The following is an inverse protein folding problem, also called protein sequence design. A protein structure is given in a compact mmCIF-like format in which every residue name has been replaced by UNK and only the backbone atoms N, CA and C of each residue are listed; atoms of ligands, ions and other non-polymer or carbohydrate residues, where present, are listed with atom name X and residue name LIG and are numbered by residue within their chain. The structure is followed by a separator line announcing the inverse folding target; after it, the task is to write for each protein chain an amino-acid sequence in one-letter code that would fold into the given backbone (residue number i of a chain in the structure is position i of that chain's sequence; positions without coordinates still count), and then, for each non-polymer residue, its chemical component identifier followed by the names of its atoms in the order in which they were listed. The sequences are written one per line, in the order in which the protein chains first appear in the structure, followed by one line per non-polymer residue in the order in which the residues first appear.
data_IF_049028025983
#
_entry.id   IF_049028025983
#
_cell.length_a   1.000
_cell.length_b   1.000
_cell.length_c   1.000
_cell.angle_alpha   90.00
_cell.angle_beta   90.00
_cell.angle_gamma   90.00
#
_symmetry.space_group_name_H-M   'P 1'
#
loop_
_entity.id
_entity.type
_entity.pdbx_description
1 polymer ?
#
# COMPACT_ATOMS: atom_id res chain seq x y z
N UNK A 1 4.28 -20.59 4.69
CA UNK A 1 3.48 -19.54 5.54
C UNK A 1 2.82 -18.79 4.60
N UNK A 2 3.61 -18.47 3.44
CA UNK A 2 2.98 -17.92 2.25
C UNK A 2 1.97 -17.90 1.25
N UNK A 3 1.94 -19.19 1.20
CA UNK A 3 0.72 -20.00 0.12
C UNK A 3 -0.23 -20.50 0.53
N UNK A 4 -0.41 -20.44 2.53
CA UNK A 4 -2.09 -20.42 2.95
C UNK A 4 -2.86 -19.11 3.03
N UNK A 5 -1.91 -18.04 3.49
CA UNK A 5 -2.40 -16.87 3.30
C UNK A 5 -2.65 -15.98 2.18
N UNK A 6 -2.30 -16.65 0.91
CA UNK A 6 -2.43 -16.27 -0.65
C UNK A 6 -4.03 -17.05 -1.11
N UNK A 7 -4.21 -18.31 -0.68
CA UNK A 7 -5.60 -19.72 -0.68
C UNK A 7 -6.34 -18.72 0.24
N UNK A 8 -6.15 -18.22 1.50
CA UNK A 8 -7.61 -17.24 2.34
C UNK A 8 -7.66 -16.12 1.45
N UNK A 9 -7.07 -15.37 0.90
CA UNK A 9 -6.76 -14.27 0.19
C UNK A 9 -7.77 -14.79 -0.95
N UNK A 10 -7.25 -15.49 -1.44
CA UNK A 10 -8.52 -16.28 -3.19
C UNK A 10 -9.48 -16.31 -2.90
N UNK A 11 -9.92 -17.23 -1.43
CA UNK A 11 -11.33 -17.35 -0.59
C UNK A 11 -11.74 -16.02 -0.66
N UNK A 12 -11.74 -15.08 0.01
CA UNK A 12 -11.95 -13.77 0.25
C UNK A 12 -12.13 -13.12 -1.12
N UNK A 13 -11.37 -12.70 -1.86
CA UNK A 13 -11.54 -12.37 -3.24
C UNK A 13 -12.55 -13.06 -4.18
N UNK A 14 -13.36 -14.50 -4.42
CA UNK A 14 -14.14 -15.19 -5.15
C UNK A 14 -15.40 -14.74 -4.32
N UNK A 15 -15.55 -14.49 -2.50
CA UNK A 15 -16.54 -14.39 -1.85
C UNK A 15 -17.01 -12.77 -2.02
N UNK A 16 -15.94 -11.62 -2.28
CA UNK A 16 -15.83 -9.95 -2.63
C UNK A 16 -16.77 -10.10 -3.91
N UNK A 17 -15.63 -10.98 -5.31
CA UNK A 17 -16.68 -10.61 -6.70
C UNK A 17 -17.92 -11.28 -6.63
N UNK A 18 -18.45 -12.35 -5.55
CA UNK A 18 -19.77 -12.58 -5.59
C UNK A 18 -20.78 -11.73 -5.04
N UNK A 19 -20.28 -11.00 -4.11
CA UNK A 19 -20.88 -9.78 -3.31
C UNK A 19 -20.95 -8.85 -4.34
N UNK A 20 -19.93 -8.41 -5.06
CA UNK A 20 -20.36 -7.19 -6.25
C UNK A 20 -21.20 -7.65 -6.95
N UNK A 21 -21.79 -8.86 -7.27
CA UNK A 21 -22.78 -9.01 -8.42
C UNK A 21 -23.91 -8.73 -7.56
N UNK A 22 -24.65 -8.29 -6.14
CA UNK A 22 -25.20 -9.17 -5.78
C UNK A 22 -25.87 -7.05 -4.94
N UNK A 23 -24.64 -6.67 -4.68
CA UNK A 23 -25.30 -5.46 -4.04
C UNK A 23 -23.75 -4.10 -4.03
N UNK A 24 -24.33 -2.92 -4.20
CA UNK A 24 -23.44 -1.78 -3.89
C UNK A 24 -21.46 -1.78 -5.12
N UNK A 25 -22.52 -1.99 -6.07
CA UNK A 25 -21.13 -1.56 -7.11
C UNK A 25 -19.89 -1.07 -6.88
N UNK A 26 -20.07 0.02 -6.30
CA UNK A 26 -18.54 1.02 -5.91
C UNK A 26 -18.07 0.59 -4.45
N UNK A 27 -18.49 0.52 -3.74
CA UNK A 27 -17.60 0.34 -2.69
C UNK A 27 -16.76 -0.79 -2.73
N UNK A 28 -17.94 -2.29 -3.11
CA UNK A 28 -17.42 -3.74 -3.41
C UNK A 28 -16.05 -3.84 -4.94
N UNK A 29 -15.98 -2.73 -5.43
CA UNK A 29 -14.85 -2.57 -6.29
C UNK A 29 -13.81 -2.06 -5.59
N UNK A 30 -13.74 -1.30 -4.94
CA UNK A 30 -12.89 -0.70 -4.17
C UNK A 30 -12.18 -1.65 -2.65
N UNK A 31 -13.22 -2.21 -2.30
CA UNK A 31 -12.83 -3.61 -1.35
C UNK A 31 -11.97 -4.48 -2.53
N UNK A 32 -12.25 -5.42 -3.48
CA UNK A 32 -11.97 -6.28 -4.43
C UNK A 32 -10.18 -5.79 -4.47
N UNK A 33 -10.37 -4.37 -5.30
CA UNK A 33 -9.37 -3.71 -5.80
C UNK A 33 -7.78 -3.42 -4.73
N UNK A 34 -8.27 -3.26 -3.08
CA UNK A 34 -7.54 -3.53 -2.36
C UNK A 34 -7.35 -4.78 -1.71
N UNK A 35 -7.82 -5.73 -2.26
CA UNK A 35 -6.75 -7.34 -1.36
C UNK A 35 -6.40 -7.82 -2.71
N UNK A 36 -6.38 -7.57 -3.87
CA UNK A 36 -5.58 -7.13 -5.03
C UNK A 36 -4.33 -6.74 -5.10
N UNK A 37 -4.47 -5.39 -4.45
CA UNK A 37 -2.85 -4.58 -4.03
C UNK A 37 -1.81 -5.56 -2.87
N UNK A 38 -3.02 -6.00 -1.86
CA UNK A 38 -2.72 -6.91 -1.15
C UNK A 38 -1.31 -8.11 -1.40
N UNK A 39 -2.70 -8.94 -2.05
CA UNK A 39 -2.05 -10.16 -2.91
C UNK A 39 -0.54 -9.97 -4.01
N UNK A 40 -0.62 -8.36 -4.37
CA UNK A 40 0.33 -8.08 -5.41
C UNK A 40 1.80 -7.84 -4.60
N UNK A 41 1.39 -7.15 -3.28
CA UNK A 41 2.26 -7.20 -2.24
C UNK A 41 3.26 -8.03 -2.14
N UNK A 42 2.44 -9.18 -1.68
CA UNK A 42 2.89 -10.61 -1.02
C UNK A 42 3.29 -11.52 -1.82
N UNK A 43 2.68 -11.27 -2.88
CA UNK A 43 3.57 -11.74 -4.35
C UNK A 43 5.57 -11.40 -4.56
N UNK A 44 5.56 -10.33 -3.99
CA UNK A 44 6.83 -9.97 -4.08
C UNK A 44 7.82 -10.51 -3.13
N UNK A 45 7.32 -11.46 -2.13
CA UNK A 45 7.52 -11.85 -1.33
C UNK A 45 8.06 -13.81 -1.76
N UNK A 46 7.19 -13.84 -2.78
CA UNK A 46 7.55 -14.90 -3.44
C UNK A 46 8.73 -14.81 -4.68
N UNK A 47 9.28 -16.41 -4.88
CA UNK A 47 10.39 -16.36 -5.69
C UNK A 47 9.84 -17.85 -6.51
N UNK A 48 10.48 -17.19 -7.79
CA UNK A 48 10.48 -18.61 -8.92
C UNK A 48 9.08 -19.00 -9.19
N UNK A 49 8.47 -20.10 -9.84
CA UNK A 49 7.79 -20.79 -10.40
C UNK A 49 6.14 -20.19 -9.81
N UNK A 50 6.13 -20.37 -8.20
CA UNK A 50 5.53 -19.85 -7.57
C UNK A 50 4.65 -18.31 -8.28
N UNK A 51 5.83 -17.89 -7.75
CA UNK A 51 5.02 -16.48 -8.34
C UNK A 51 4.69 -16.11 -10.00
N UNK A 52 5.24 -16.58 -10.52
CA UNK A 52 4.37 -17.05 -12.31
C UNK A 52 3.06 -17.42 -12.53
N UNK A 53 2.96 -18.34 -11.57
CA UNK A 53 1.55 -19.04 -11.47
C UNK A 53 0.35 -17.89 -10.60
N UNK A 54 0.99 -17.21 -9.56
CA UNK A 54 0.03 -16.51 -9.19
C UNK A 54 -0.23 -14.72 -9.61
N UNK A 55 0.80 -14.63 -10.43
CA UNK A 55 1.02 -13.59 -11.41
C UNK A 55 -0.53 -14.15 -12.79
N UNK A 56 -0.07 -14.92 -13.01
CA UNK A 56 -1.65 -15.26 -14.26
C UNK A 56 -2.72 -15.35 -13.57
N UNK A 57 -2.57 -15.59 -11.92
CA UNK A 57 -4.12 -15.83 -11.58
C UNK A 57 -4.82 -14.42 -10.80
N UNK A 58 -3.88 -13.57 -10.57
CA UNK A 58 -3.58 -11.63 -10.31
C UNK A 58 -4.34 -10.75 -12.15
N UNK A 59 -3.80 -11.25 -12.78
CA UNK A 59 -3.65 -10.83 -14.01
C UNK A 59 -5.06 -11.25 -14.48
N UNK A 60 -5.55 -11.99 -14.34
CA UNK A 60 -7.11 -12.69 -14.58
C UNK A 60 -8.30 -12.16 -13.70
N UNK A 61 -7.58 -12.26 -12.35
CA UNK A 61 -8.88 -11.45 -11.15
C UNK A 61 -8.80 -9.73 -11.50
N UNK A 62 -7.62 -9.38 -12.11
CA UNK A 62 -7.66 -7.57 -12.78
C UNK A 62 -8.59 -7.46 -13.87
N UNK A 63 -8.46 -8.17 -15.06
CA UNK A 63 -9.34 -8.17 -16.14
C UNK A 63 -10.57 -8.66 -15.82
N UNK A 64 -11.12 -9.41 -14.65
CA UNK A 64 -12.67 -9.55 -14.70
C UNK A 64 -12.88 -8.32 -13.70
N UNK A 65 -12.53 -7.93 -12.67
CA UNK A 65 -12.30 -6.85 -12.19
C UNK A 65 -12.50 -5.31 -12.76
N UNK A 66 -11.85 -4.82 -14.09
CA UNK A 66 -11.99 -3.96 -14.65
C UNK A 66 -13.13 -4.30 -15.91
N UNK A 67 -13.67 -5.39 -16.09
CA UNK A 67 -14.55 -5.92 -16.78
C UNK A 67 -15.87 -5.00 -15.83
N UNK A 68 -15.98 -5.59 -14.68
CA UNK A 68 -17.06 -5.39 -13.85
C UNK A 68 -16.98 -3.95 -13.55
N UNK A 69 -16.08 -3.19 -13.40
CA UNK A 69 -15.76 -1.50 -13.31
C UNK A 69 -16.34 -0.75 -14.78
N UNK A 70 -15.72 -1.73 -15.34
CA UNK A 70 -16.61 -1.38 -17.40
C UNK A 70 -17.96 -1.63 -17.39
N UNK A 71 -18.63 -2.55 -16.93
CA UNK A 71 -19.73 -3.16 -17.01
C UNK A 71 -20.48 -2.05 -16.01
N UNK A 72 -20.19 -1.69 -14.48
CA UNK A 72 -20.77 -0.59 -13.42
C UNK A 72 -20.60 1.18 -14.14
N UNK A 73 -20.00 1.07 -14.96
CA UNK A 73 -19.61 2.53 -15.54
C UNK A 73 -20.49 2.86 -16.36
N UNK A 74 -20.74 1.51 -17.26
CA UNK A 74 -21.68 1.93 -18.69
C UNK A 74 -23.36 1.70 -18.43
N UNK A 75 -23.22 1.28 -16.87
CA UNK A 75 -24.73 0.92 -16.72
C UNK A 75 -25.48 -0.25 -18.02
N UNK A 76 -26.19 -0.93 -17.46
CA UNK A 76 -27.24 -1.39 -18.40
C UNK A 76 -27.78 -0.90 -19.71
N UNK A 77 -26.66 -0.04 -20.39
CA UNK A 77 -27.64 0.19 -21.88
C UNK A 77 -27.79 -1.03 -23.19
N UNK A 78 -29.48 -1.29 -22.48
CA UNK A 78 -30.05 -1.42 -23.50
C UNK A 78 -29.25 -2.57 -24.58
N UNK A 79 -29.34 -3.59 -24.43
CA UNK A 79 -29.39 -4.58 -25.63
C UNK A 79 -30.40 -5.68 -25.55
N UNK A 80 -31.24 -5.52 -26.29
CA UNK A 80 -32.41 -6.17 -26.54
C UNK A 80 -32.86 -7.80 -25.81
N UNK A 81 -34.06 -7.81 -25.10
CA UNK A 81 -35.19 -9.07 -24.83
C UNK A 81 -36.05 -8.29 -24.17
N UNK A 82 -36.99 -8.92 -24.85
CA UNK A 82 -38.11 -8.19 -24.18
C UNK A 82 -38.51 -8.71 -22.74
N UNK A 83 -39.49 -8.35 -21.95
CA UNK A 83 -40.77 -9.26 -21.23
C UNK A 83 -41.22 -8.50 -20.17
N UNK A 84 -41.98 -7.29 -19.28
CA UNK A 84 -42.91 -7.39 -18.14
C UNK A 84 -42.15 -6.20 -17.04
N UNK A 85 -43.25 -5.62 -16.89
CA UNK A 85 -44.12 -5.34 -15.94
C UNK A 85 -43.47 -4.07 -15.11
N UNK A 86 -43.60 -2.89 -15.00
CA UNK A 86 -44.34 -2.63 -13.69
C UNK A 86 -43.41 -1.83 -12.72
N UNK A 87 -42.93 -0.52 -12.91
CA UNK A 87 -43.88 0.45 -11.82
C UNK A 87 -42.86 1.77 -11.25
N UNK A 88 -43.42 2.89 -11.35
CA UNK A 88 -42.62 4.24 -10.72
C UNK A 88 -41.41 4.44 -11.76
N UNK A 89 -41.87 5.51 -12.78
CA UNK A 89 -41.26 6.60 -13.00
C UNK A 89 -41.46 8.19 -12.15
N UNK A 90 -40.97 8.23 -10.87
CA UNK A 90 -40.48 9.54 -11.05
C UNK A 90 -39.22 9.93 -10.85
N UNK A 91 -38.71 9.99 -11.80
CA UNK A 91 -36.94 10.45 -11.70
C UNK A 91 -36.74 11.77 -12.53
N UNK A 92 -37.07 12.90 -11.56
CA UNK A 92 -37.19 14.12 -11.60
C UNK A 92 -36.33 14.50 -10.74
N UNK A 93 -34.64 14.02 -10.84
CA UNK A 93 -34.09 14.23 -10.19
C UNK A 93 -33.53 15.47 -11.10
N UNK A 94 -33.75 17.08 -10.23
CA UNK A 94 -33.07 17.95 -10.51
C UNK A 94 -31.72 17.93 -10.82
N UNK A 95 -31.36 18.60 -12.36
CA UNK A 95 -29.64 18.26 -12.65
C UNK A 95 -29.06 19.26 -11.55
N UNK A 96 -29.74 20.39 -10.68
CA UNK A 96 -29.39 21.15 -9.50
C UNK A 96 -28.51 19.51 -8.40
N UNK A 97 -29.80 18.88 -7.91
CA UNK A 97 -29.56 18.38 -6.92
C UNK A 97 -28.39 17.28 -7.20
N UNK A 98 -28.27 16.81 -8.73
CA UNK A 98 -27.15 15.97 -8.79
C UNK A 98 -25.57 16.91 -9.14
N UNK A 99 -25.80 18.34 -9.25
CA UNK A 99 -24.43 19.04 -9.34
C UNK A 99 -24.08 19.17 -7.67
N UNK A 100 -24.91 19.04 -7.07
CA UNK A 100 -24.36 19.42 -5.57
C UNK A 100 -24.09 18.56 -4.81
N UNK A 101 -24.37 17.34 -5.00
CA UNK A 101 -23.59 16.10 -4.50
C UNK A 101 -22.44 15.78 -5.43
N UNK A 102 -22.51 16.20 -6.31
CA UNK A 102 -20.68 16.09 -6.55
C UNK A 102 -20.19 16.96 -6.07
N UNK A 103 -20.67 18.23 -5.91
CA UNK A 103 -19.90 19.33 -5.62
C UNK A 103 -19.18 19.00 -4.01
N UNK A 104 -20.36 18.67 -3.09
CA UNK A 104 -19.78 18.21 -2.17
C UNK A 104 -19.05 17.14 -2.01
N UNK A 105 -19.32 16.38 -2.98
CA UNK A 105 -18.19 15.00 -3.25
C UNK A 105 -16.55 15.43 -3.41
N UNK A 106 -16.35 16.67 -4.06
CA UNK A 106 -15.54 17.17 -4.62
C UNK A 106 -14.75 17.97 -3.63
N UNK A 107 -15.53 18.58 -2.83
CA UNK A 107 -14.94 19.07 -1.44
C UNK A 107 -14.81 17.73 -0.48
N UNK A 108 -15.51 17.08 -0.19
CA UNK A 108 -14.78 15.97 0.89
C UNK A 108 -13.30 15.36 0.43
N UNK A 109 -13.58 15.32 -0.68
CA UNK A 109 -12.00 14.42 -1.59
C UNK A 109 -11.20 15.39 -1.42
N UNK A 110 -10.94 16.81 -1.35
CA UNK A 110 -10.40 17.56 -1.62
C UNK A 110 -9.87 17.86 0.16
N UNK A 111 -10.70 18.17 0.77
CA UNK A 111 -10.55 18.38 2.17
C UNK A 111 -9.62 17.05 3.02
N UNK A 112 -9.69 16.15 2.55
CA UNK A 112 -9.45 14.46 2.74
C UNK A 112 -7.89 14.41 2.12
N UNK A 113 -7.79 15.04 0.94
CA UNK A 113 -6.44 14.92 0.72
C UNK A 113 -5.66 16.08 1.07
N UNK A 114 -5.93 17.50 1.48
CA UNK A 114 -5.28 18.27 2.55
C UNK A 114 -5.17 17.76 3.80
N UNK A 115 -6.00 16.99 4.36
CA UNK A 115 -5.61 16.39 5.84
C UNK A 115 -4.61 14.92 5.48
N UNK A 116 -4.61 14.58 4.49
CA UNK A 116 -3.29 13.52 4.27
C UNK A 116 -2.55 13.73 4.18
N UNK A 117 -2.34 15.39 3.36
CA UNK A 117 -0.90 16.01 2.62
C UNK A 117 -0.22 16.78 3.95
N UNK A 118 -1.68 17.20 5.03
CA UNK A 118 -0.60 17.95 6.49
C UNK A 118 -0.60 16.77 7.57
N UNK A 119 -0.64 15.29 7.31
CA UNK A 119 -0.05 14.20 8.11
C UNK A 119 0.93 13.61 7.59
N UNK A 120 1.01 13.33 6.16
CA UNK A 120 2.31 12.94 5.12
C UNK A 120 3.54 14.60 5.86
N UNK A 121 2.96 15.46 5.83
CA UNK A 121 4.26 16.69 6.24
C UNK A 121 4.47 16.46 7.54
N UNK A 122 3.79 16.60 8.36
CA UNK A 122 4.09 16.00 10.14
C UNK A 122 5.29 14.58 9.93
N UNK A 123 4.72 13.78 9.64
CA UNK A 123 5.75 12.02 9.10
C UNK A 123 7.03 12.39 8.66
N UNK A 124 6.89 13.60 7.36
CA UNK A 124 8.01 13.73 6.90
C UNK A 124 8.81 14.89 7.87
N UNK A 125 8.78 15.53 8.75
CA UNK A 125 9.17 16.87 9.73
C UNK A 125 10.01 15.69 10.89
N UNK A 126 8.74 14.67 10.94
CA UNK A 126 9.32 13.88 12.55
C UNK A 126 10.42 12.94 11.67
N UNK A 127 10.78 12.38 10.53
CA UNK A 127 11.92 11.34 10.17
C UNK A 127 12.96 12.37 9.75
N UNK A 128 12.87 13.49 9.34
CA UNK A 128 13.94 14.22 9.26
C UNK A 128 14.53 14.61 10.33
N UNK A 129 13.70 14.52 11.13
CA UNK A 129 14.59 15.21 12.60
C UNK A 129 15.30 13.85 13.12
N UNK A 130 14.43 12.77 13.04
CA UNK A 130 15.16 11.41 13.31
C UNK A 130 16.00 10.97 12.37
N UNK A 131 16.32 11.42 11.52
CA UNK A 131 17.78 11.55 10.39
C UNK A 131 18.34 12.40 11.05
N UNK A 132 18.33 13.23 11.67
CA UNK A 132 19.44 14.30 12.11
C UNK A 132 20.21 13.54 13.64
N UNK A 133 19.16 12.94 14.12
CA UNK A 133 19.44 12.30 15.39
C UNK A 133 20.32 11.30 15.47
N UNK A 134 20.16 10.35 14.21
CA UNK A 134 21.17 9.53 13.61
C UNK A 134 22.41 9.93 12.96
N UNK A 135 22.34 10.76 12.07
CA UNK A 135 23.52 11.46 12.24
C UNK A 135 24.54 11.77 13.40
N UNK A 136 23.86 12.82 13.85
CA UNK A 136 24.59 13.24 15.38
C UNK A 136 24.89 11.80 15.98
N UNK A 137 24.20 10.72 16.05
CA UNK A 137 24.89 9.47 16.96
C UNK A 137 25.87 9.07 16.40
N UNK A 138 25.30 8.88 14.71
CA UNK A 138 26.68 8.86 13.94
C UNK A 138 28.53 9.20 14.00
N UNK A 139 28.00 10.40 13.95
CA UNK A 139 29.68 11.44 14.17
C UNK A 139 29.98 11.13 15.66
N UNK A 140 29.02 10.76 16.86
CA UNK A 140 29.95 10.40 17.84
C UNK A 140 30.48 9.42 18.02
N UNK A 141 29.83 8.79 17.57
CA UNK A 141 30.77 7.28 17.32
C UNK A 141 31.88 7.36 16.39
N UNK A 142 31.53 7.85 15.45
CA UNK A 142 32.93 8.03 14.61
C UNK A 142 34.04 8.77 15.27
N UNK A 143 33.47 9.77 16.48
CA UNK A 143 34.85 10.29 17.41
C UNK A 143 35.62 9.50 18.38
N UNK A 144 34.18 8.42 18.49
CA UNK A 144 34.75 7.62 20.00
C UNK A 144 35.51 6.50 19.50
N UNK A 145 35.36 6.21 18.17
CA UNK A 145 36.26 5.12 17.46
C UNK A 145 37.59 5.52 17.08
N UNK A 146 37.80 7.13 16.56
CA UNK A 146 38.99 7.44 16.99
C UNK A 146 39.81 7.74 17.50
N UNK A 147 38.90 8.16 18.90
CA UNK A 147 39.50 8.26 20.27
C UNK A 147 40.39 6.62 20.83
N UNK A 148 39.86 6.03 20.51
CA UNK A 148 39.45 4.20 21.01
C UNK A 148 40.82 3.74 20.32
N UNK A 149 41.09 4.74 19.00
CA UNK A 149 42.35 3.76 18.12
C UNK A 149 43.55 4.25 18.10
N UNK A 150 43.30 5.62 19.17
CA UNK A 150 44.69 6.31 18.93
C UNK A 150 45.09 5.78 20.61
N UNK A 151 44.39 5.41 22.02
CA UNK A 151 44.80 4.88 22.84
C UNK A 151 44.91 3.46 22.52
N UNK A 152 44.54 2.95 21.88
CA UNK A 152 45.30 1.66 21.24
C UNK A 152 46.60 1.13 20.35
N UNK A 153 47.05 2.77 19.86
CA UNK A 153 48.14 2.76 19.44
C UNK A 153 49.20 3.16 20.60
N UNK A 154 48.85 3.93 21.38
CA UNK A 154 49.52 4.59 22.48
C UNK A 154 49.79 3.04 23.31
N UNK A 155 48.85 2.08 23.89
CA UNK A 155 48.44 0.85 24.22
C UNK A 155 49.57 0.10 23.89
N UNK A 156 49.49 -0.05 22.38
CA UNK A 156 50.67 -0.84 21.79
C UNK A 156 52.16 -0.16 21.77
N UNK A 157 52.26 1.03 21.68
CA UNK A 157 53.50 1.29 21.96
C UNK A 157 54.28 1.38 23.63
N UNK A 158 52.90 0.97 24.23
CA UNK A 158 53.62 0.63 25.59
C UNK A 158 54.40 -0.73 25.95
N UNK A 159 53.03 -1.57 25.16
CA UNK A 159 53.34 -3.21 25.23
C UNK A 159 54.71 -3.61 24.03
N UNK A 160 54.88 -2.71 23.51
CA UNK A 160 56.40 -2.83 22.10
C UNK A 160 57.09 -2.46 23.01
N UNK A 161 57.58 -1.55 24.27
CA UNK A 161 58.13 -1.11 25.12
C UNK A 161 58.70 -2.02 26.18
N UNK A 162 57.63 -2.65 27.00
CA UNK A 162 57.72 -3.63 27.78
C UNK A 162 58.26 -4.93 27.13
N UNK A 163 57.83 -4.97 26.44
CA UNK A 163 58.15 -6.91 25.50
C UNK A 163 59.60 -6.48 25.20
N UNK A 164 60.01 -5.25 24.59
CA UNK A 164 61.60 -5.06 24.76
C UNK A 164 62.61 -5.43 25.63
N UNK A 165 61.76 -4.53 27.07
CA UNK A 165 62.71 -4.85 28.76
C UNK A 165 62.41 -6.09 28.97
N UNK A 166 61.87 -6.83 28.87
CA UNK A 166 61.43 -8.29 29.09
C UNK A 166 62.34 -8.90 28.28
N UNK A 167 62.51 -9.14 27.17
CA UNK A 167 63.45 -9.91 26.22
C UNK A 167 64.81 -8.99 26.28
N UNK A 168 65.51 -8.28 27.26
CA UNK A 168 67.14 -7.91 27.55
C UNK A 168 67.14 -7.93 29.11
#
# INVERSE_FOLDING_TARGET
MSADVLASHEAELVACLDHVQAADGQSSIDEAQRIVRLMKAEMRALAGAERAEWQTRISTVEKRLQDVKHASLVGPSRGGGGGGSTRQGTTCSDPSDVLEASANRQRQMVDDARRQLEETEQVGAETLKNLQTQREVIVKAQNNLSAVNRDLDQSNRIMTRMSKWWRG
#
